data_IF_798467469836
#
_entry.id   IF_798467469836
#
_cell.length_a   1.000
_cell.length_b   1.000
_cell.length_c   1.000
_cell.angle_alpha   90.00
_cell.angle_beta   90.00
_cell.angle_gamma   90.00
#
_symmetry.space_group_name_H-M   'P 1'
#
loop_
_entity.id
_entity.type
_entity.pdbx_description
1 polymer ?
#
# COMPACT_ATOMS: atom_id res chain seq x y z
N UNK A 1 -14.18 13.86 -11.52
CA UNK A 1 -14.96 14.17 -10.53
C UNK A 1 -16.36 13.25 -10.92
N UNK A 2 -16.98 12.77 -10.60
CA UNK A 2 -18.24 12.00 -10.64
C UNK A 2 -19.51 12.06 -9.69
N UNK A 3 -20.30 12.33 -10.22
CA UNK A 3 -21.78 12.77 -9.09
C UNK A 3 -22.17 10.92 -8.79
N UNK A 4 -22.24 10.96 -8.22
CA UNK A 4 -23.36 9.73 -7.74
C UNK A 4 -24.57 10.12 -7.17
N UNK A 5 -25.95 9.42 -7.39
CA UNK A 5 -27.14 9.91 -7.01
C UNK A 5 -27.65 10.97 -6.20
N UNK A 6 -26.70 12.17 -6.97
CA UNK A 6 -26.80 13.35 -6.65
C UNK A 6 -26.55 13.76 -5.12
N UNK A 7 -26.01 12.98 -4.53
CA UNK A 7 -25.44 13.06 -3.09
C UNK A 7 -24.25 12.80 -2.65
N UNK A 8 -23.31 11.95 -3.36
CA UNK A 8 -21.76 11.63 -3.86
C UNK A 8 -21.18 12.41 -4.71
N UNK A 9 -19.74 12.54 -4.29
CA UNK A 9 -19.02 12.93 -5.33
C UNK A 9 -18.03 11.81 -5.53
N UNK A 10 -17.10 11.32 -6.11
CA UNK A 10 -15.89 10.50 -5.99
C UNK A 10 -14.95 11.70 -6.75
N UNK A 11 -13.78 11.43 -6.05
CA UNK A 11 -12.56 12.76 -6.76
C UNK A 11 -11.42 11.74 -6.52
N UNK A 12 -10.45 12.38 -7.00
CA UNK A 12 -9.06 11.76 -6.43
C UNK A 12 -8.74 12.86 -5.45
N UNK A 13 -7.80 12.42 -4.61
CA UNK A 13 -7.25 13.13 -3.20
C UNK A 13 -6.97 15.02 -3.75
N UNK A 14 -7.28 15.94 -3.25
CA UNK A 14 -6.68 16.98 -3.18
C UNK A 14 -5.86 17.77 -1.85
N UNK A 15 -4.64 18.09 -1.63
CA UNK A 15 -4.65 18.78 -0.86
C UNK A 15 -5.02 19.63 0.05
N UNK A 16 -5.37 19.03 1.52
CA UNK A 16 -6.74 19.66 2.11
C UNK A 16 -7.58 18.87 2.41
N UNK A 17 -7.39 17.35 2.16
CA UNK A 17 -8.30 16.06 1.95
C UNK A 17 -8.00 15.50 3.77
N UNK A 18 -6.45 15.71 3.82
CA UNK A 18 -6.14 15.10 4.63
C UNK A 18 -6.66 15.03 6.35
N UNK A 19 -7.36 15.61 6.72
CA UNK A 19 -7.87 15.70 8.22
C UNK A 19 -9.60 15.07 7.56
N UNK A 20 -10.02 14.90 6.52
CA UNK A 20 -11.22 14.60 6.48
C UNK A 20 -10.77 12.55 6.54
N UNK A 21 -9.53 12.54 5.92
CA UNK A 21 -9.18 10.80 5.93
C UNK A 21 -8.88 10.46 6.80
N UNK A 22 -8.07 10.99 7.78
CA UNK A 22 -7.75 10.92 9.27
C UNK A 22 -8.96 10.53 10.25
N UNK A 23 -9.89 11.90 9.74
CA UNK A 23 -11.42 11.64 10.81
C UNK A 23 -11.85 10.43 10.58
N UNK A 24 -12.37 10.13 9.17
CA UNK A 24 -12.64 8.48 8.33
C UNK A 24 -11.87 7.49 8.90
N UNK A 25 -10.66 7.12 9.03
CA UNK A 25 -9.71 6.62 9.66
C UNK A 25 -10.50 6.19 10.82
N UNK A 26 -10.46 7.05 12.09
CA UNK A 26 -10.58 7.29 13.01
C UNK A 26 -12.25 6.64 13.22
N UNK A 27 -13.20 6.99 12.23
CA UNK A 27 -14.34 6.27 12.39
C UNK A 27 -14.32 5.03 12.24
N UNK A 28 -13.80 4.37 11.01
CA UNK A 28 -13.64 3.46 10.47
C UNK A 28 -12.66 2.30 11.15
N UNK A 29 -11.78 2.61 11.44
CA UNK A 29 -10.96 0.91 12.39
C UNK A 29 -10.82 1.71 13.94
N UNK A 30 -11.53 2.82 14.62
CA UNK A 30 -11.89 2.99 16.13
C UNK A 30 -10.41 3.30 16.70
N UNK A 31 -9.61 3.45 16.23
CA UNK A 31 -8.16 4.33 16.31
C UNK A 31 -7.93 5.38 15.54
N UNK A 32 -6.81 5.87 16.45
CA UNK A 32 -6.07 7.28 15.56
C UNK A 32 -5.15 7.01 14.65
N UNK A 33 -4.71 7.38 13.03
CA UNK A 33 -3.58 6.80 12.52
C UNK A 33 -2.37 8.62 12.75
N UNK A 34 -1.41 8.39 13.08
CA UNK A 34 -0.62 9.33 13.45
C UNK A 34 -0.34 10.20 11.65
N UNK A 35 -0.70 11.73 11.68
CA UNK A 35 -0.69 12.21 10.88
C UNK A 35 0.85 12.09 10.03
N UNK A 36 1.93 12.15 10.65
CA UNK A 36 3.32 12.32 10.06
C UNK A 36 3.24 10.64 9.61
N UNK A 37 3.23 9.72 10.13
CA UNK A 37 2.87 8.14 9.17
C UNK A 37 1.60 8.63 8.01
N UNK A 38 0.59 9.16 8.13
CA UNK A 38 -0.08 9.50 7.11
C UNK A 38 0.70 10.28 5.82
N UNK A 39 1.18 11.13 6.30
CA UNK A 39 2.37 11.92 5.70
C UNK A 39 3.49 11.35 4.43
N UNK A 40 3.89 10.33 5.69
CA UNK A 40 5.38 9.34 5.36
C UNK A 40 4.47 8.70 4.06
N UNK A 41 3.42 7.91 4.16
CA UNK A 41 2.92 7.08 3.34
C UNK A 41 2.16 7.12 2.04
N UNK A 42 1.82 8.51 2.31
CA UNK A 42 0.65 8.90 0.84
C UNK A 42 1.18 10.13 0.08
N UNK A 43 2.21 11.54 1.11
CA UNK A 43 2.03 12.31 0.47
C UNK A 43 3.67 12.26 -0.18
N UNK A 44 4.75 12.04 1.32
CA UNK A 44 6.25 11.64 0.60
C UNK A 44 6.55 10.53 -0.25
N UNK A 45 6.19 9.91 -0.49
CA UNK A 45 6.14 9.08 -2.00
C UNK A 45 6.37 10.30 -2.94
N UNK A 46 7.74 9.25 -3.26
CA UNK A 46 8.03 10.19 -4.66
C UNK A 46 7.68 9.63 -5.66
N UNK A 47 6.64 8.70 -6.18
CA UNK A 47 5.46 8.58 -7.35
C UNK A 47 4.34 8.47 -7.54
N UNK A 48 3.22 8.44 -8.27
CA UNK A 48 2.15 9.04 -8.03
C UNK A 48 1.03 9.15 -6.59
N UNK A 49 0.33 10.03 -6.23
CA UNK A 49 -0.83 9.43 -5.41
C UNK A 49 -1.48 8.60 -6.02
N UNK A 50 -1.59 7.56 -5.36
CA UNK A 50 -2.88 6.66 -6.05
C UNK A 50 -3.80 6.40 -4.99
N UNK A 51 -4.72 7.68 -4.16
CA UNK A 51 -6.06 7.88 -3.73
C UNK A 51 -6.87 8.30 -4.38
N UNK A 52 -8.19 7.41 -3.96
CA UNK A 52 -9.83 7.91 -5.03
C UNK A 52 -10.46 8.11 -3.30
N UNK A 53 -11.71 9.25 -3.25
CA UNK A 53 -12.44 9.55 -2.16
C UNK A 53 -13.70 9.40 -2.36
N UNK A 54 -14.60 9.18 -1.91
CA UNK A 54 -15.92 9.33 -2.15
C UNK A 54 -16.91 10.10 -0.96
N UNK A 55 -17.03 11.62 -1.25
CA UNK A 55 -17.58 12.43 -0.52
C UNK A 55 -19.08 13.16 -0.54
N UNK A 56 -19.50 13.38 0.69
CA UNK A 56 -20.57 13.67 0.70
C UNK A 56 -21.12 15.26 0.26
N UNK A 57 -22.38 15.58 0.12
CA UNK A 57 -22.69 17.02 -0.31
C UNK A 57 -22.21 17.96 0.67
N UNK A 58 -22.19 17.74 1.75
CA UNK A 58 -21.56 18.79 2.93
C UNK A 58 -19.82 18.46 3.17
N UNK A 59 -19.35 18.02 2.02
CA UNK A 59 -17.87 17.90 1.64
C UNK A 59 -17.29 16.51 2.75
N UNK A 60 -17.98 15.99 3.48
CA UNK A 60 -17.48 14.55 4.40
C UNK A 60 -17.18 13.41 3.82
N UNK A 61 -16.06 13.02 3.73
CA UNK A 61 -15.39 11.92 3.00
C UNK A 61 -15.58 10.59 4.04
N UNK A 62 -16.19 9.59 3.01
CA UNK A 62 -17.13 8.73 4.06
C UNK A 62 -16.55 7.18 2.94
N UNK A 63 -15.56 7.24 2.03
CA UNK A 63 -14.80 6.29 1.63
C UNK A 63 -13.36 6.86 1.03
N UNK A 64 -12.10 5.93 1.48
CA UNK A 64 -11.16 5.67 0.94
C UNK A 64 -10.68 4.94 0.19
N UNK A 65 -10.46 4.68 -0.67
CA UNK A 65 -9.65 3.90 -1.30
C UNK A 65 -8.33 4.11 -2.30
N UNK A 66 -7.01 3.24 -1.85
CA UNK A 66 -5.81 3.57 -2.04
C UNK A 66 -4.49 2.86 -1.96
N UNK A 67 -3.45 3.27 -2.53
CA UNK A 67 -2.26 2.50 -1.75
C UNK A 67 -0.95 2.83 -2.17
N UNK A 68 -0.23 2.54 -2.04
CA UNK A 68 1.27 2.98 -2.05
C UNK A 68 2.03 2.57 -3.15
N UNK A 69 1.94 3.23 -4.72
CA UNK A 69 2.75 3.17 -5.52
C UNK A 69 4.10 2.46 -5.59
N UNK A 70 4.74 1.35 -5.75
CA UNK A 70 6.12 1.19 -6.02
C UNK A 70 6.86 1.06 -7.28
N UNK A 71 8.00 1.19 -7.65
CA UNK A 71 8.95 0.62 -8.78
C UNK A 71 9.10 -0.20 -8.87
N UNK A 72 8.60 -1.38 -9.99
CA UNK A 72 8.79 -2.71 -9.68
C UNK A 72 9.92 -3.02 -11.51
N UNK A 73 10.80 -3.41 -11.45
CA UNK A 73 11.44 -4.45 -12.23
C UNK A 73 10.28 -5.55 -13.00
N UNK A 74 10.58 -5.39 -14.31
CA UNK A 74 9.31 -6.71 -14.79
C UNK A 74 10.41 -7.08 -16.24
N UNK A 75 11.05 -8.53 -16.61
CA UNK A 75 12.15 -8.23 -16.80
C UNK A 75 12.90 -7.10 -17.01
N UNK A 76 12.94 -6.58 -18.05
CA UNK A 76 14.40 -5.39 -18.38
C UNK A 76 13.63 -4.42 -18.23
N UNK A 77 12.04 -3.71 -18.33
CA UNK A 77 11.11 -2.91 -17.99
C UNK A 77 10.93 -2.53 -16.65
N UNK A 78 10.79 -0.99 -16.62
CA UNK A 78 10.37 -0.73 -15.53
C UNK A 78 9.16 -0.10 -15.50
N UNK A 79 8.45 -1.01 -14.18
CA UNK A 79 6.51 -0.43 -14.42
C UNK A 79 6.08 -0.10 -12.83
N UNK A 80 5.18 0.33 -12.76
CA UNK A 80 4.55 0.75 -11.72
C UNK A 80 3.55 -0.19 -10.41
N UNK A 81 3.40 -0.67 -9.51
CA UNK A 81 2.85 -1.99 -9.12
C UNK A 81 2.24 -0.87 -7.80
N UNK A 82 0.64 -1.24 -7.16
CA UNK A 82 0.42 -0.39 -5.96
C UNK A 82 0.22 -1.71 -5.25
N UNK A 83 0.53 -1.15 -4.02
CA UNK A 83 -0.07 -2.19 -3.12
C UNK A 83 -1.27 -1.32 -2.20
N UNK A 84 -2.12 -2.30 -2.62
CA UNK A 84 -3.48 -1.43 -1.71
C UNK A 84 -3.43 -1.90 -0.52
N UNK A 85 -3.73 -0.36 0.36
CA UNK A 85 -3.88 -0.42 2.27
C UNK A 85 -5.01 0.53 2.58
N UNK A 86 -5.30 0.17 3.62
CA UNK A 86 -6.05 1.36 4.41
C UNK A 86 -7.45 1.43 3.94
N UNK A 87 -7.88 0.86 2.66
CA UNK A 87 -8.57 0.68 2.56
C UNK A 87 -9.80 1.04 3.68
N UNK A 88 -11.23 2.01 3.30
CA UNK A 88 -12.22 1.97 4.62
C UNK A 88 -13.55 2.91 4.04
N UNK A 89 -14.28 2.26 4.78
CA UNK A 89 -15.58 3.50 4.60
C UNK A 89 -16.58 3.67 6.04
N UNK A 90 -16.89 4.31 5.54
CA UNK A 90 -17.39 5.05 7.14
C UNK A 90 -18.83 3.58 6.97
N UNK A 91 -19.22 3.86 8.57
CA UNK A 91 -20.07 2.79 9.07
C UNK A 91 -21.54 3.18 8.17
N UNK A 92 -21.71 4.23 8.45
CA UNK A 92 -22.96 4.95 8.23
C UNK A 92 -23.51 5.12 6.46
N UNK A 93 -22.50 4.75 5.57
CA UNK A 93 -22.42 5.39 4.39
C UNK A 93 -22.06 3.89 3.92
N UNK A 94 -22.48 2.87 3.97
CA UNK A 94 -22.10 1.33 3.37
C UNK A 94 -23.07 1.11 2.75
N UNK A 95 -24.38 1.49 2.72
CA UNK A 95 -25.21 1.39 1.69
C UNK A 95 -24.93 2.25 0.08
N UNK A 96 -25.78 2.00 -0.52
CA UNK A 96 -25.89 2.62 -1.77
C UNK A 96 -24.06 2.14 -2.99
N UNK A 97 -23.45 0.86 -2.49
CA UNK A 97 -22.76 0.59 -3.07
C UNK A 97 -21.13 1.33 -3.11
N UNK A 98 -21.49 2.22 -2.57
CA UNK A 98 -20.11 3.79 -2.35
C UNK A 98 -18.81 2.91 -2.65
N UNK A 99 -18.72 1.79 -1.64
CA UNK A 99 -17.39 1.26 -1.55
C UNK A 99 -16.73 0.66 -2.98
N UNK A 100 -17.59 -0.24 -3.55
CA UNK A 100 -17.58 -0.40 -4.90
C UNK A 100 -17.29 0.40 -6.33
N UNK A 101 -17.97 1.43 -5.79
CA UNK A 101 -18.47 2.78 -6.92
C UNK A 101 -16.45 3.15 -6.80
N UNK A 102 -16.19 3.31 -5.59
CA UNK A 102 -15.21 4.04 -5.34
C UNK A 102 -13.80 3.43 -5.65
N UNK A 103 -13.82 2.09 -5.78
CA UNK A 103 -12.87 0.76 -6.27
C UNK A 103 -13.07 1.31 -7.55
N UNK A 104 -14.22 0.57 -8.03
CA UNK A 104 -14.02 0.92 -9.33
C UNK A 104 -13.50 1.71 -10.09
N UNK A 105 -13.51 3.10 -9.25
CA UNK A 105 -13.08 4.63 -10.55
C UNK A 105 -12.05 4.12 -10.08
N UNK A 106 -11.36 4.14 -8.77
CA UNK A 106 -9.79 4.37 -8.62
C UNK A 106 -9.10 3.25 -9.43
N UNK A 107 -9.95 1.84 -10.21
CA UNK A 107 -9.11 0.72 -10.84
C UNK A 107 -9.08 1.38 -12.42
N UNK A 108 -10.15 2.19 -12.87
CA UNK A 108 -10.80 2.85 -14.10
C UNK A 108 -9.41 4.00 -14.08
N UNK A 109 -9.31 4.64 -13.40
CA UNK A 109 -8.72 5.84 -13.40
C UNK A 109 -7.09 5.71 -12.99
N UNK A 110 -6.83 5.15 -12.46
CA UNK A 110 -5.28 4.80 -12.12
C UNK A 110 -4.58 3.73 -12.78
N UNK A 111 -5.35 2.43 -13.07
CA UNK A 111 -5.13 1.27 -13.97
C UNK A 111 -5.14 1.31 -15.16
N UNK A 112 -4.80 2.14 -16.03
CA UNK A 112 -4.17 2.35 -17.25
C UNK A 112 -2.78 1.67 -17.85
N UNK A 113 -3.03 1.13 -18.76
CA UNK A 113 -1.42 1.01 -19.73
C UNK A 113 -0.27 1.64 -19.69
N UNK A 114 -0.49 2.66 -19.27
CA UNK A 114 1.13 3.54 -19.37
C UNK A 114 1.21 3.90 -17.58
N UNK A 115 0.26 3.53 -16.96
CA UNK A 115 0.30 3.82 -15.50
C UNK A 115 0.77 2.63 -14.65
N UNK A 116 -0.26 1.91 -14.56
CA UNK A 116 0.02 0.42 -13.49
C UNK A 116 -0.24 -0.39 -13.74
N UNK A 117 0.77 -1.80 -13.66
CA UNK A 117 0.80 -2.62 -14.14
C UNK A 117 -0.35 -3.66 -13.72
N UNK A 118 -0.54 -3.13 -12.25
CA UNK A 118 -0.69 -4.58 -11.17
C UNK A 118 -1.34 -4.08 -9.84
N UNK A 119 -2.09 -4.75 -9.48
CA UNK A 119 -2.62 -3.99 -7.78
C UNK A 119 -2.31 -5.10 -6.94
N UNK A 120 -1.92 -5.10 -5.66
CA UNK A 120 -2.01 -6.05 -4.80
C UNK A 120 -2.18 -5.69 -3.18
N UNK A 121 -2.52 -6.38 -2.59
CA UNK A 121 -2.94 -6.40 -1.25
C UNK A 121 -2.49 -7.65 0.00
N UNK A 122 -2.89 -7.13 1.05
CA UNK A 122 -3.08 -8.15 2.53
C UNK A 122 -4.02 -8.29 3.14
N UNK A 123 -5.46 -8.22 2.16
CA UNK A 123 -6.52 -8.25 3.24
C UNK A 123 -6.96 -9.16 4.01
N UNK A 124 -7.47 -8.57 4.96
CA UNK A 124 -8.01 -10.00 6.23
C UNK A 124 -9.21 -10.63 5.32
N UNK A 125 -9.62 -11.67 5.74
CA UNK A 125 -11.00 -12.98 5.12
C UNK A 125 -12.13 -11.64 4.66
N UNK A 126 -12.87 -10.73 5.42
CA UNK A 126 -14.05 -10.31 5.73
C UNK A 126 -13.69 -9.70 4.21
N UNK A 127 -12.85 -8.04 3.97
CA UNK A 127 -12.31 -7.47 2.90
C UNK A 127 -12.24 -8.32 1.67
N UNK A 128 -11.48 -9.04 1.45
CA UNK A 128 -10.93 -10.27 0.48
C UNK A 128 -12.14 -10.94 0.03
N UNK A 129 -13.51 -11.50 0.47
CA UNK A 129 -14.38 -12.09 0.30
C UNK A 129 -15.45 -10.85 -0.60
N UNK A 130 -14.69 -9.96 0.04
CA UNK A 130 -15.84 -8.49 -0.95
C UNK A 130 -15.41 -8.25 -2.19
N UNK A 131 -13.80 -7.95 -2.03
CA UNK A 131 -12.93 -8.32 -3.36
C UNK A 131 -13.08 -9.18 -3.60
N UNK A 132 -13.17 -10.09 -3.83
CA UNK A 132 -13.32 -11.47 -4.90
C UNK A 132 -14.36 -11.43 -5.53
N UNK A 133 -15.56 -11.06 -5.30
CA UNK A 133 -17.34 -11.18 -5.25
C UNK A 133 -17.50 -10.05 -6.25
N UNK A 134 -16.68 -8.44 -6.22
CA UNK A 134 -17.26 -7.72 -6.76
C UNK A 134 -16.40 -7.00 -7.49
N UNK A 135 -14.81 -7.23 -7.43
CA UNK A 135 -13.81 -6.52 -7.86
C UNK A 135 -13.02 -7.41 -8.37
N UNK A 136 -13.72 -8.98 -8.27
CA UNK A 136 -12.00 -9.50 -9.00
C UNK A 136 -11.19 -9.56 -8.56
N UNK A 137 -10.91 -9.86 -7.31
CA UNK A 137 -9.75 -10.14 -6.99
C UNK A 137 -9.57 -11.50 -6.68
N UNK A 138 -8.01 -11.79 -7.07
CA UNK A 138 -6.99 -13.16 -7.16
C UNK A 138 -6.38 -13.89 -6.21
N UNK A 139 -6.67 -14.45 -5.47
CA UNK A 139 -5.92 -15.36 -4.63
C UNK A 139 -4.15 -15.29 -5.09
N UNK A 140 -3.48 -15.21 -4.69
CA UNK A 140 -2.16 -15.55 -5.22
C UNK A 140 -1.39 -16.81 -4.34
N UNK A 141 -1.71 -16.10 -2.81
CA UNK A 141 -1.05 -17.17 -1.63
C UNK A 141 -1.75 -16.85 -0.91
N UNK A 142 -1.16 -17.99 -0.05
CA UNK A 142 -1.69 -17.18 1.55
C UNK A 142 -0.51 -16.70 2.17
N UNK A 143 -0.45 -15.96 3.44
CA UNK A 143 0.74 -15.41 3.77
C UNK A 143 1.18 -16.41 4.83
N UNK A 144 2.23 -16.61 5.49
CA UNK A 144 2.37 -17.33 6.77
C UNK A 144 3.05 -16.24 7.50
N UNK A 145 2.21 -16.35 9.05
CA UNK A 145 2.84 -15.73 9.71
C UNK A 145 3.68 -16.33 10.74
N UNK A 146 4.97 -16.08 10.59
CA UNK A 146 5.76 -16.59 11.66
C UNK A 146 5.61 -15.79 13.22
N UNK A 147 5.42 -16.68 14.15
CA UNK A 147 6.10 -16.08 15.65
C UNK A 147 6.71 -16.58 16.39
N UNK A 148 7.74 -15.87 16.72
CA UNK A 148 8.53 -16.49 17.64
C UNK A 148 8.63 -15.48 19.07
N UNK A 149 8.97 -16.23 20.00
CA UNK A 149 9.22 -15.83 21.23
C UNK A 149 10.78 -15.49 21.65
N UNK A 150 11.45 -13.97 22.61
CA UNK A 150 12.90 -14.29 22.16
C UNK A 150 13.51 -15.04 23.11
N UNK A 151 13.27 -15.64 23.87
CA UNK A 151 13.18 -16.88 24.80
C UNK A 151 13.02 -17.48 24.19
N UNK A 152 12.74 -18.26 23.54
CA UNK A 152 12.74 -19.47 22.05
C UNK A 152 13.82 -19.29 21.02
N UNK A 153 14.12 -18.09 20.65
CA UNK A 153 15.60 -18.09 19.89
C UNK A 153 16.59 -18.31 20.64
N UNK A 154 16.69 -17.23 21.48
CA UNK A 154 18.11 -17.79 22.23
C UNK A 154 18.75 -18.85 23.43
N UNK A 155 17.29 -19.82 23.75
CA UNK A 155 17.91 -20.96 24.59
C UNK A 155 18.06 -22.37 23.38
N UNK A 156 17.98 -22.53 22.18
CA UNK A 156 18.86 -23.41 21.12
C UNK A 156 20.11 -23.38 21.26
N UNK A 157 21.08 -23.97 21.72
CA UNK A 157 22.05 -24.16 21.74
C UNK A 157 22.41 -24.76 19.98
N UNK A 158 22.53 -23.84 19.40
CA UNK A 158 22.48 -24.80 17.58
C UNK A 158 23.29 -25.15 17.49
N UNK A 159 24.13 -26.20 17.53
CA UNK A 159 25.18 -26.77 17.07
C UNK A 159 26.28 -26.79 15.99
N UNK A 160 25.11 -25.72 14.82
CA UNK A 160 25.67 -25.72 13.56
C UNK A 160 26.20 -24.80 13.43
N UNK A 161 27.52 -23.88 14.46
CA UNK A 161 28.43 -22.65 13.97
C UNK A 161 29.33 -23.34 13.09
N UNK A 162 28.74 -23.34 11.43
CA UNK A 162 29.53 -22.67 10.64
C UNK A 162 29.00 -21.28 9.43
N UNK A 163 30.15 -20.55 9.85
CA UNK A 163 30.00 -19.14 9.38
C UNK A 163 29.40 -17.96 10.00
N UNK A 164 29.46 -17.77 11.09
CA UNK A 164 29.24 -16.61 11.48
C UNK A 164 29.94 -15.26 10.62
N UNK A 165 28.57 -14.83 9.87
CA UNK A 165 28.25 -13.79 9.04
C UNK A 165 28.73 -12.52 10.47
N UNK A 166 29.61 -11.87 10.68
CA UNK A 166 29.56 -10.72 11.89
C UNK A 166 28.58 -9.62 11.05
N UNK A 167 27.34 -8.93 11.69
CA UNK A 167 26.29 -8.52 10.92
C UNK A 167 26.58 -7.19 11.90
N UNK A 168 26.72 -5.95 11.60
CA UNK A 168 26.51 -4.85 11.90
C UNK A 168 25.40 -3.96 11.75
N UNK A 169 24.54 -3.61 12.51
CA UNK A 169 23.13 -3.04 12.78
C UNK A 169 23.88 -1.31 12.48
N UNK A 170 23.60 -0.76 11.47
CA UNK A 170 23.43 0.95 11.53
C UNK A 170 21.78 1.09 11.18
N UNK A 171 21.84 1.74 12.18
CA UNK A 171 20.61 2.63 12.49
C UNK A 171 20.49 3.52 11.66
N UNK A 172 21.18 4.21 11.43
CA UNK A 172 21.23 5.77 10.65
C UNK A 172 22.48 5.22 9.44
N UNK A 173 21.79 5.34 8.37
CA UNK A 173 22.60 5.03 7.46
C UNK A 173 22.92 6.31 6.50
N UNK A 174 24.15 7.05 7.02
CA UNK A 174 24.60 8.32 6.41
C UNK A 174 25.46 8.10 5.09
N UNK A 175 25.82 7.29 4.12
CA UNK A 175 26.97 6.64 3.08
C UNK A 175 26.07 7.12 1.88
N UNK A 176 26.74 6.40 1.08
CA UNK A 176 26.51 7.17 -0.16
C UNK A 176 25.28 5.99 -0.96
N UNK A 177 24.00 7.03 -1.38
CA UNK A 177 22.86 6.43 -1.80
C UNK A 177 22.80 5.21 -3.21
N UNK A 178 24.15 5.45 -3.76
CA UNK A 178 24.74 5.09 -5.01
C UNK A 178 25.34 3.47 -4.96
N UNK A 179 25.61 3.54 -3.43
CA UNK A 179 26.23 1.84 -2.81
C UNK A 179 24.94 0.84 -3.10
N UNK A 180 23.24 1.58 -2.86
CA UNK A 180 21.85 0.60 -2.84
C UNK A 180 22.37 0.40 -4.67
N UNK A 181 22.40 1.52 -5.40
CA UNK A 181 22.16 1.39 -6.95
C UNK A 181 23.60 0.44 -7.59
N UNK A 182 24.40 0.03 -6.76
CA UNK A 182 25.76 -1.05 -6.94
C UNK A 182 24.65 -2.43 -6.52
N UNK A 183 24.91 -2.23 -5.41
CA UNK A 183 24.20 -3.47 -5.21
C UNK A 183 22.78 -3.76 -5.91
N UNK A 184 21.38 -3.36 -6.29
CA UNK A 184 20.96 -3.36 -7.08
C UNK A 184 21.27 -4.16 -8.56
N UNK A 185 21.52 -3.13 -9.09
CA UNK A 185 22.69 -3.12 -10.65
C UNK A 185 22.93 -5.19 -10.86
N UNK A 186 23.86 -5.14 -9.35
CA UNK A 186 24.63 -6.16 -9.57
C UNK A 186 23.18 -7.39 -9.43
N UNK A 187 21.98 -7.47 -8.43
CA UNK A 187 21.33 -8.82 -8.45
C UNK A 187 20.12 -8.59 -9.05
N UNK A 188 19.68 -7.69 -9.43
CA UNK A 188 18.16 -7.14 -10.73
C UNK A 188 18.21 -8.26 -11.80
N UNK A 189 19.24 -9.13 -12.08
CA UNK A 189 19.22 -10.17 -13.39
C UNK A 189 18.67 -11.42 -12.47
N UNK A 190 18.88 -11.54 -11.49
CA UNK A 190 18.26 -13.15 -10.49
C UNK A 190 16.82 -12.85 -10.34
N UNK A 191 15.89 -11.32 -10.29
CA UNK A 191 14.56 -10.97 -10.21
C UNK A 191 14.09 -10.37 -10.70
N UNK A 192 13.26 -11.36 -12.43
CA UNK A 192 13.08 -10.29 -13.52
C UNK A 192 11.65 -10.04 -12.94
N UNK A 193 11.05 -10.03 -11.71
CA UNK A 193 9.70 -9.40 -11.65
C UNK A 193 10.13 -9.24 -9.52
N UNK A 194 10.52 -7.92 -9.35
CA UNK A 194 10.39 -7.65 -7.91
C UNK A 194 10.45 -5.81 -7.89
N UNK A 195 10.45 -5.67 -6.22
CA UNK A 195 10.39 -3.96 -6.16
C UNK A 195 11.93 -3.51 -6.61
N UNK A 196 12.07 -2.47 -7.22
CA UNK A 196 13.54 -1.94 -7.75
C UNK A 196 13.98 -1.12 -6.24
N UNK A 197 15.17 -1.62 -6.00
CA UNK A 197 15.36 -1.44 -4.48
C UNK A 197 16.90 -0.61 -4.47
N UNK A 198 16.68 0.44 -5.72
CA UNK A 198 17.84 1.49 -5.84
C UNK A 198 18.19 2.55 -4.34
N UNK A 199 18.86 3.53 -4.85
CA UNK A 199 18.83 4.64 -3.81
C UNK A 199 17.53 5.34 -4.18
N UNK A 200 16.66 5.22 -4.92
CA UNK A 200 15.28 5.99 -4.48
C UNK A 200 14.02 5.53 -3.97
N UNK A 201 14.41 3.92 -3.37
CA UNK A 201 13.94 3.17 -2.58
C UNK A 201 13.80 3.53 -0.92
N UNK A 202 14.91 4.19 -0.69
CA UNK A 202 15.71 4.66 1.13
C UNK A 202 15.01 6.01 0.90
#
# INVERSE_FOLDING_TARGET
MEILDGKYILCSFLPGDEKGILDLWKTAFKSNMDPDLFKWKYLDNPYSKTMMLCVTDNSEIVTFYGGIPFKFQYNEDIVYVVNLMDIMSHPNHRENRIFEKTARRFIEYFCTPDNLLLMYGFPGEFHYSIGERILNYKKISNVLYLKAFPNELFNKKNSAQKNIVELEIIENYDGPAKEFDLVWENCKSYYPFSIVRDASFI
#
